data_IF_513774453749
#
_entry.id   IF_513774453749
#
_cell.length_a   1.000
_cell.length_b   1.000
_cell.length_c   1.000
_cell.angle_alpha   90.00
_cell.angle_beta   90.00
_cell.angle_gamma   90.00
#
_symmetry.space_group_name_H-M   'P 1'
#
loop_
_entity.id
_entity.type
_entity.pdbx_description
1 polymer ?
#
# COMPACT_ATOMS: atom_id res chain seq x y z
N UNK A 1 5.62 -19.04 -14.19
CA UNK A 1 5.19 -17.13 -13.69
C UNK A 1 3.90 -17.79 -13.13
N UNK A 2 3.97 -17.74 -11.48
CA UNK A 2 2.85 -17.96 -10.70
C UNK A 2 2.36 -16.70 -10.32
N UNK A 3 1.11 -16.12 -11.00
CA UNK A 3 0.46 -15.02 -10.65
C UNK A 3 -0.15 -14.79 -8.78
N UNK A 4 -0.01 -15.81 -8.37
CA UNK A 4 -0.87 -16.01 -7.03
C UNK A 4 0.06 -16.75 -6.21
N UNK A 5 1.18 -15.98 -5.11
CA UNK A 5 1.62 -16.69 -4.45
C UNK A 5 1.38 -17.04 -2.97
N UNK A 6 0.14 -16.65 -3.20
CA UNK A 6 -1.26 -17.27 -1.61
C UNK A 6 -1.56 -18.58 -1.74
N UNK A 7 -1.48 -19.69 -1.70
CA UNK A 7 -2.50 -21.04 -1.68
C UNK A 7 -3.39 -20.63 -0.28
N UNK A 8 -4.43 -20.34 -1.25
CA UNK A 8 -5.92 -20.46 -0.53
C UNK A 8 -6.33 -18.35 -0.27
N UNK A 9 -7.64 -18.77 -0.53
CA UNK A 9 -8.11 -16.92 -0.80
C UNK A 9 -8.89 -16.84 0.52
N UNK A 10 -7.73 -16.74 2.08
CA UNK A 10 -8.07 -16.18 3.61
C UNK A 10 -8.67 -14.69 3.47
N UNK A 11 -8.94 -14.30 2.81
CA UNK A 11 -9.42 -12.97 2.49
C UNK A 11 -10.27 -12.77 3.23
N UNK A 12 -10.97 -12.75 4.52
CA UNK A 12 -11.97 -11.93 5.03
C UNK A 12 -11.62 -11.31 5.97
N UNK A 13 -11.36 -9.80 6.07
CA UNK A 13 -12.20 -8.56 6.57
C UNK A 13 -13.10 -8.05 6.04
N UNK A 14 -14.28 -8.75 6.99
CA UNK A 14 -15.73 -7.95 7.04
C UNK A 14 -15.69 -6.83 7.94
N UNK A 15 -15.82 -5.51 7.87
CA UNK A 15 -16.24 -4.69 8.12
C UNK A 15 -17.93 -5.06 8.77
N UNK A 16 -18.00 -5.62 10.07
CA UNK A 16 -19.28 -5.85 10.47
C UNK A 16 -19.88 -4.80 10.86
N UNK A 17 -20.84 -4.00 9.51
CA UNK A 17 -21.82 -4.13 9.75
C UNK A 17 -22.63 -3.41 8.32
N UNK A 18 -23.19 -4.54 7.89
CA UNK A 18 -24.52 -3.96 6.83
C UNK A 18 -25.12 -3.10 7.59
N UNK A 19 -25.74 -2.39 7.46
CA UNK A 19 -25.99 -0.98 8.05
C UNK A 19 -26.33 -0.50 6.46
N UNK A 20 -27.31 0.22 6.81
CA UNK A 20 -27.65 0.85 5.48
C UNK A 20 -26.85 1.44 4.50
N UNK A 21 -25.84 2.36 4.90
CA UNK A 21 -24.68 3.18 4.45
C UNK A 21 -23.43 2.48 3.92
N UNK A 22 -23.56 1.34 4.34
CA UNK A 22 -21.78 0.64 4.14
C UNK A 22 -21.82 -0.21 2.86
N UNK A 23 -20.50 0.13 2.79
CA UNK A 23 -20.27 -0.88 1.62
C UNK A 23 -19.20 -2.30 1.64
N UNK A 24 -19.46 -3.78 1.53
CA UNK A 24 -18.57 -4.35 1.97
C UNK A 24 -17.25 -4.62 1.13
N UNK A 25 -16.14 -4.82 1.69
CA UNK A 25 -14.94 -4.71 1.05
C UNK A 25 -14.14 -5.42 1.67
N UNK A 26 -13.16 -6.48 0.86
CA UNK A 26 -12.35 -7.55 1.19
C UNK A 26 -11.06 -7.29 0.65
N UNK A 27 -10.45 -7.38 1.71
CA UNK A 27 -8.64 -7.38 1.40
C UNK A 27 -8.18 -8.89 1.47
N UNK A 28 -7.50 -8.99 0.17
CA UNK A 28 -6.57 -10.22 0.24
C UNK A 28 -5.39 -10.58 0.81
N UNK A 29 -4.83 -11.35 1.95
CA UNK A 29 -3.86 -12.02 2.47
C UNK A 29 -2.69 -12.07 1.51
N UNK A 30 -1.54 -11.50 2.14
CA UNK A 30 -0.50 -10.95 1.04
C UNK A 30 -0.63 -9.66 0.09
N UNK A 31 -1.15 -8.89 1.17
CA UNK A 31 -1.54 -7.18 0.69
C UNK A 31 -0.84 -6.51 1.34
N UNK A 32 -0.05 -5.27 0.23
CA UNK A 32 0.54 -3.95 0.92
C UNK A 32 -0.38 -2.65 0.62
N UNK A 33 -1.14 -2.03 1.47
CA UNK A 33 -2.10 -0.85 1.08
C UNK A 33 -1.18 -0.10 1.35
N UNK A 34 -0.67 0.94 0.70
CA UNK A 34 -0.22 2.45 1.03
C UNK A 34 -1.23 3.18 1.19
N UNK A 35 -1.30 4.00 2.43
CA UNK A 35 -2.06 4.98 3.13
C UNK A 35 -2.08 6.19 2.85
N UNK A 36 -2.47 7.24 2.76
CA UNK A 36 -2.56 8.99 3.75
C UNK A 36 -3.47 9.51 3.86
N UNK A 37 -3.05 10.40 5.14
CA UNK A 37 -4.17 11.28 5.75
C UNK A 37 -5.25 11.44 4.53
N UNK A 38 -6.56 11.88 4.77
CA UNK A 38 -7.57 12.51 3.73
C UNK A 38 -7.43 13.62 3.91
N UNK A 39 -7.19 14.71 2.94
CA UNK A 39 -7.08 16.09 2.96
C UNK A 39 -8.27 16.48 2.30
N UNK A 40 -8.32 17.93 1.71
CA UNK A 40 -9.11 18.60 0.70
C UNK A 40 -8.91 18.10 -0.68
N UNK A 41 -7.70 18.61 -1.14
CA UNK A 41 -7.20 18.05 -2.36
C UNK A 41 -5.82 16.96 -2.55
N UNK A 42 -5.69 16.24 -3.07
CA UNK A 42 -4.84 15.53 -3.94
C UNK A 42 -3.44 16.59 -3.17
N UNK A 43 -2.98 17.84 -3.66
CA UNK A 43 -1.90 18.11 -3.56
C UNK A 43 -1.02 18.22 -1.85
N UNK A 44 -2.56 18.51 -1.27
CA UNK A 44 -2.24 18.76 -0.36
C UNK A 44 -1.65 17.22 0.62
N UNK A 45 -2.17 15.97 0.52
CA UNK A 45 -2.26 15.05 0.54
C UNK A 45 -0.59 14.47 0.02
N UNK A 46 0.15 14.33 -0.97
CA UNK A 46 1.63 14.76 -1.34
C UNK A 46 2.93 14.86 -0.10
N UNK A 47 2.32 15.72 0.66
CA UNK A 47 3.40 16.27 1.84
C UNK A 47 2.98 15.01 3.22
N UNK A 48 2.20 14.54 2.94
CA UNK A 48 1.46 13.27 3.87
C UNK A 48 2.59 12.37 4.27
N UNK A 49 2.67 11.25 4.96
CA UNK A 49 3.19 10.64 5.83
C UNK A 49 2.79 9.10 4.81
N UNK A 50 3.25 8.08 4.42
CA UNK A 50 2.55 7.12 3.86
C UNK A 50 2.21 5.91 5.05
N UNK A 51 1.07 5.62 5.56
CA UNK A 51 0.72 4.36 5.92
C UNK A 51 0.79 3.18 5.67
N UNK A 52 1.92 2.14 5.22
CA UNK A 52 1.65 0.99 4.53
C UNK A 52 0.78 -0.37 5.40
N UNK A 53 -0.64 -0.68 5.20
CA UNK A 53 -1.54 -1.26 5.46
C UNK A 53 -0.80 -3.02 4.91
N UNK A 54 -0.77 -3.74 5.70
CA UNK A 54 0.19 -5.00 5.66
C UNK A 54 -0.88 -5.86 5.65
N UNK A 55 -1.80 -6.92 5.43
CA UNK A 55 -2.74 -7.97 5.12
C UNK A 55 -1.80 -9.37 5.64
N UNK A 56 -1.37 -9.41 6.69
CA UNK A 56 -0.23 -10.86 6.77
C UNK A 56 -0.98 -12.42 5.57
N UNK A 57 -0.30 -13.09 5.66
CA UNK A 57 -0.77 -14.79 5.14
C UNK A 57 0.59 -15.37 3.82
N UNK A 58 0.95 -13.94 3.01
CA UNK A 58 2.19 -14.26 2.27
C UNK A 58 2.66 -13.52 2.19
N UNK A 59 3.78 -13.62 1.49
CA UNK A 59 4.59 -12.36 0.93
C UNK A 59 4.06 -11.73 -0.45
N UNK A 60 4.30 -10.10 -0.35
CA UNK A 60 3.35 -9.35 -0.57
C UNK A 60 4.68 -7.98 -1.16
N UNK A 61 4.17 -7.13 -2.20
CA UNK A 61 4.72 -5.97 -2.47
C UNK A 61 3.78 -4.99 -3.03
N UNK A 62 4.28 -3.69 -3.18
CA UNK A 62 3.59 -2.84 -3.91
C UNK A 62 4.29 -1.98 -4.16
N UNK A 63 4.45 -0.99 -5.88
CA UNK A 63 5.27 -0.20 -6.23
C UNK A 63 4.58 1.22 -5.73
N UNK A 64 5.41 1.85 -5.09
CA UNK A 64 4.55 3.63 -4.75
C UNK A 64 5.18 4.28 -5.91
N UNK A 65 4.17 4.68 -6.78
CA UNK A 65 4.70 5.53 -7.65
C UNK A 65 4.40 7.21 -7.45
N UNK A 66 5.53 8.40 -7.23
CA UNK A 66 5.00 9.64 -6.88
C UNK A 66 5.42 10.25 -8.34
N UNK A 67 5.44 11.17 -8.42
CA UNK A 67 5.96 12.34 -9.42
C UNK A 67 5.07 13.98 -8.81
N UNK A 68 5.19 14.44 -10.29
CA UNK A 68 5.23 16.13 -9.98
C UNK A 68 3.45 16.28 -9.65
N UNK A 69 2.64 15.16 -10.26
CA UNK A 69 1.11 15.00 -10.35
C UNK A 69 0.16 16.05 -11.00
N UNK A 70 1.14 17.01 -12.03
CA UNK A 70 0.73 17.33 -13.03
C UNK A 70 1.93 17.70 -14.34
N UNK A 71 1.38 18.00 -15.41
CA UNK A 71 2.48 18.06 -16.74
C UNK A 71 3.18 16.76 -17.23
N UNK A 72 4.25 16.68 -17.93
CA UNK A 72 4.81 15.70 -18.29
C UNK A 72 5.94 15.08 -18.15
N UNK A 73 6.63 15.76 -17.11
CA UNK A 73 7.80 15.46 -16.37
C UNK A 73 8.21 13.72 -16.19
N UNK A 74 6.95 13.01 -16.30
CA UNK A 74 7.25 11.80 -15.97
C UNK A 74 7.73 10.99 -17.56
N UNK A 75 7.91 11.64 -18.39
CA UNK A 75 7.99 11.11 -19.60
C UNK A 75 9.63 11.29 -19.72
N UNK A 76 10.24 12.28 -19.07
CA UNK A 76 11.35 12.40 -18.88
C UNK A 76 12.42 12.02 -17.49
N UNK A 77 11.44 10.96 -16.72
CA UNK A 77 12.12 10.34 -15.72
C UNK A 77 12.10 10.82 -14.27
N UNK A 78 11.31 12.28 -14.41
CA UNK A 78 10.68 12.78 -12.92
C UNK A 78 9.47 12.51 -12.89
N UNK A 79 9.91 11.47 -12.08
CA UNK A 79 9.01 10.71 -10.54
C UNK A 79 10.14 9.50 -9.82
N UNK A 80 9.81 9.23 -8.71
CA UNK A 80 10.12 8.11 -7.92
C UNK A 80 9.25 6.76 -8.10
N UNK A 81 9.88 6.03 -7.49
CA UNK A 81 9.41 4.45 -7.48
C UNK A 81 9.46 3.82 -5.93
N UNK A 82 9.01 3.70 -5.41
CA UNK A 82 9.14 2.71 -3.98
C UNK A 82 8.83 1.72 -4.04
N UNK A 83 9.76 0.50 -4.08
CA UNK A 83 9.33 -0.77 -3.93
C UNK A 83 8.72 -0.80 -1.79
N UNK A 84 7.64 -1.57 -1.56
CA UNK A 84 7.39 -2.01 -0.77
C UNK A 84 7.24 -3.31 -0.19
N UNK A 85 7.96 -3.98 0.32
CA UNK A 85 8.11 -5.34 0.87
C UNK A 85 7.74 -5.94 1.66
N UNK A 86 7.13 -6.99 1.76
CA UNK A 86 6.39 -7.77 3.19
C UNK A 86 6.87 -9.16 2.89
N UNK A 87 7.75 -9.51 3.79
CA UNK A 87 8.21 -11.11 3.94
C UNK A 87 7.49 -12.13 5.32
N UNK A 88 6.39 -12.69 4.69
CA UNK A 88 5.83 -13.43 5.64
C UNK A 88 6.18 -14.34 6.69
N UNK A 89 7.32 -14.84 5.88
CA UNK A 89 7.66 -16.17 6.99
C UNK A 89 9.03 -15.30 8.01
N UNK A 90 9.48 -14.01 7.60
CA UNK A 90 9.73 -13.03 8.25
C UNK A 90 9.52 -12.35 9.30
N UNK A 91 8.57 -12.19 9.20
CA UNK A 91 7.82 -11.09 9.28
C UNK A 91 8.00 -9.82 9.35
N UNK A 92 8.64 -9.53 8.11
CA UNK A 92 9.66 -8.04 7.62
C UNK A 92 9.00 -7.44 6.65
N UNK A 93 9.53 -6.17 7.17
CA UNK A 93 8.85 -5.20 6.15
C UNK A 93 10.02 -4.52 5.37
N UNK A 94 10.42 -3.90 4.26
CA UNK A 94 11.36 -3.78 3.76
C UNK A 94 10.56 -2.17 2.73
N UNK A 95 11.82 -1.30 2.51
CA UNK A 95 11.43 -0.29 1.57
C UNK A 95 12.52 0.12 0.63
N UNK A 96 12.74 0.07 -0.41
CA UNK A 96 13.52 0.52 -1.65
C UNK A 96 13.02 1.80 -2.68
N UNK A 97 13.49 2.83 -2.45
CA UNK A 97 13.47 4.05 -3.64
C UNK A 97 14.34 3.41 -4.66
N UNK A 98 13.68 4.22 -5.93
CA UNK A 98 14.43 4.32 -7.55
C UNK A 98 14.06 5.77 -7.70
N UNK A 99 14.75 5.55 -8.96
CA UNK A 99 13.92 7.07 -9.45
C UNK A 99 14.77 8.57 -8.68
N UNK A 100 14.04 9.81 -9.33
CA UNK A 100 14.42 10.79 -8.57
C UNK A 100 13.97 11.36 -7.30
N UNK A 101 14.65 10.87 -6.27
CA UNK A 101 14.17 11.22 -4.88
C UNK A 101 13.34 12.66 -4.24
N UNK A 102 13.87 13.39 -5.40
CA UNK A 102 12.65 14.62 -5.18
C UNK A 102 11.20 14.43 -5.04
N UNK A 103 10.73 13.46 -5.67
CA UNK A 103 9.44 13.23 -6.34
C UNK A 103 8.63 12.45 -4.75
N UNK A 104 9.70 11.95 -3.74
CA UNK A 104 9.46 11.02 -2.96
C UNK A 104 8.81 11.54 -1.45
N UNK A 105 7.57 11.50 -1.08
CA UNK A 105 7.42 12.85 -0.13
C UNK A 105 7.01 12.08 1.12
N UNK A 106 7.36 12.70 2.17
CA UNK A 106 6.89 12.07 3.59
C UNK A 106 7.97 10.66 3.97
N UNK A 107 7.72 10.59 5.10
CA UNK A 107 8.14 9.05 5.94
C UNK A 107 7.28 7.61 5.09
N UNK A 108 7.46 6.69 5.05
CA UNK A 108 6.91 5.18 5.29
C UNK A 108 7.05 4.27 6.50
N UNK A 109 5.68 4.52 7.28
CA UNK A 109 5.70 3.78 8.59
C UNK A 109 4.63 2.30 7.85
N UNK A 110 4.77 1.34 8.48
CA UNK A 110 4.03 0.14 8.42
C UNK A 110 3.30 -0.41 9.33
N UNK A 111 2.00 -0.68 9.64
CA UNK A 111 1.05 -1.27 10.29
C UNK A 111 0.52 -2.55 9.87
N UNK A 112 0.75 -3.90 10.35
CA UNK A 112 0.50 -5.36 10.41
C UNK A 112 -1.23 -5.02 10.62
N UNK A 113 -1.78 -5.42 9.77
CA UNK A 113 -3.32 -6.20 10.51
C UNK A 113 -3.29 -7.24 10.51
N UNK A 114 -3.92 -7.70 11.73
CA UNK A 114 -4.17 -8.99 12.16
C UNK A 114 -5.32 -9.03 12.11
N UNK A 115 -5.78 -10.39 11.16
CA UNK A 115 -6.86 -10.90 10.74
C UNK A 115 -7.64 -11.47 12.38
N UNK A 116 -8.54 -10.85 13.19
CA UNK A 116 -9.48 -11.14 14.50
C UNK A 116 -10.40 -11.96 14.22
N UNK A 117 -10.50 -12.59 12.58
CA UNK A 117 -11.86 -13.65 12.42
C UNK A 117 -10.57 -15.19 12.33
N UNK A 118 -9.80 -15.88 12.58
CA UNK A 118 -9.16 -16.74 12.41
C UNK A 118 -9.59 -18.08 13.81
#
# INVERSE_FOLDING_TARGET
>A
MDLYPCPGIKGLAVIPDAQKDSIPVFVRAGSVIPVKRPMQCSDQMKNENTEALIYPGCDASFNLYEDLGDGYGYESGEFSMTKLSWKENERAFSVETSGDARFRAGDIMARVIENKYQ
#
